data_IF_248137375903
#
_entry.id   IF_248137375903
#
_cell.length_a   1.000
_cell.length_b   1.000
_cell.length_c   1.000
_cell.angle_alpha   90.00
_cell.angle_beta   90.00
_cell.angle_gamma   90.00
#
_symmetry.space_group_name_H-M   'P 1'
#
loop_
_entity.id
_entity.type
_entity.pdbx_description
1 polymer ?
#
# COMPACT_ATOMS: atom_id res chain seq x y z
N UNK A 1 -18.64 12.45 81.57
CA UNK A 1 -17.49 12.96 80.22
C UNK A 1 -17.51 11.45 79.48
N UNK A 2 -17.88 11.32 78.12
CA UNK A 2 -17.80 10.76 77.06
C UNK A 2 -17.86 8.98 76.94
N UNK A 3 -18.93 9.11 75.98
CA UNK A 3 -19.64 8.08 74.87
C UNK A 3 -18.69 7.16 74.65
N UNK A 4 -19.35 5.49 74.99
CA UNK A 4 -19.41 4.52 74.03
C UNK A 4 -18.79 4.43 72.72
N UNK A 5 -18.40 3.32 72.73
CA UNK A 5 -18.42 2.74 71.07
C UNK A 5 -18.89 1.43 71.88
N UNK A 6 -20.33 0.78 70.85
CA UNK A 6 -20.74 -0.08 70.55
C UNK A 6 -20.48 -0.90 69.06
N UNK A 7 -19.93 -2.00 68.86
CA UNK A 7 -20.06 -3.21 67.92
C UNK A 7 -21.51 -3.19 67.07
N UNK A 8 -20.98 -3.35 65.43
CA UNK A 8 -21.71 -4.47 64.85
C UNK A 8 -21.33 -4.01 63.52
N UNK A 9 -21.03 -5.08 62.86
CA UNK A 9 -20.44 -5.72 61.78
C UNK A 9 -21.57 -4.97 60.16
N UNK A 10 -21.08 -4.76 59.55
CA UNK A 10 -21.70 -4.37 58.43
C UNK A 10 -21.41 -5.05 57.02
N UNK A 11 -21.80 -5.61 56.18
CA UNK A 11 -21.43 -6.36 54.98
C UNK A 11 -20.95 -5.40 53.84
N UNK A 12 -19.58 -5.00 53.00
CA UNK A 12 -19.81 -4.01 52.42
C UNK A 12 -20.11 -4.83 51.08
N UNK A 13 -21.05 -4.65 50.60
CA UNK A 13 -21.44 -5.19 48.93
C UNK A 13 -20.58 -3.75 48.07
N UNK A 14 -19.47 -4.43 47.78
CA UNK A 14 -18.68 -3.23 47.10
C UNK A 14 -19.47 -2.82 45.71
N UNK A 15 -20.22 -1.93 45.23
CA UNK A 15 -20.96 -1.18 44.85
C UNK A 15 -19.83 -1.52 43.77
N UNK A 16 -19.61 -2.10 42.32
CA UNK A 16 -18.92 -1.54 41.46
C UNK A 16 -19.40 -0.54 40.71
N UNK A 17 -18.85 0.48 40.61
CA UNK A 17 -19.20 1.36 39.52
C UNK A 17 -18.88 1.49 38.60
N UNK A 18 -19.80 0.82 37.43
CA UNK A 18 -18.98 0.59 36.26
C UNK A 18 -18.15 1.92 35.38
N UNK A 19 -16.72 1.21 35.14
CA UNK A 19 -15.90 2.32 34.77
C UNK A 19 -16.62 3.00 33.70
N UNK A 20 -16.64 4.41 33.90
CA UNK A 20 -17.00 5.35 32.46
C UNK A 20 -16.88 4.77 30.81
N UNK A 21 -17.73 4.29 30.41
CA UNK A 21 -17.24 3.42 28.97
C UNK A 21 -17.49 5.13 28.10
N UNK A 22 -15.96 5.11 27.39
CA UNK A 22 -16.47 6.32 26.24
C UNK A 22 -17.10 5.50 25.19
N UNK A 23 -17.89 6.26 24.50
CA UNK A 23 -19.00 6.15 23.58
C UNK A 23 -20.37 5.51 24.51
N UNK A 24 -20.72 6.02 25.68
CA UNK A 24 -21.80 5.47 26.11
C UNK A 24 -22.93 7.02 25.69
N UNK A 25 -23.92 6.82 25.85
CA UNK A 25 -24.99 7.73 25.13
C UNK A 25 -25.59 8.68 26.33
N UNK A 26 -25.32 10.48 26.21
CA UNK A 26 -25.42 11.35 27.12
C UNK A 26 -27.05 11.22 27.51
N UNK A 27 -27.18 11.68 28.83
CA UNK A 27 -28.55 12.29 29.32
C UNK A 27 -29.23 12.88 28.38
N UNK A 28 -30.68 12.83 28.57
CA UNK A 28 -31.44 14.09 27.60
C UNK A 28 -31.08 15.35 27.83
N UNK A 29 -30.08 16.25 28.77
CA UNK A 29 -29.84 17.07 29.37
C UNK A 29 -28.13 17.38 28.65
N UNK A 30 -28.01 16.46 27.71
CA UNK A 30 -26.64 16.97 26.91
C UNK A 30 -25.26 16.17 27.81
N UNK A 31 -25.05 15.68 29.15
CA UNK A 31 -24.42 15.39 30.46
C UNK A 31 -23.92 14.28 30.38
N UNK A 32 -22.52 14.02 30.73
CA UNK A 32 -22.14 12.70 30.50
C UNK A 32 -21.21 12.63 32.18
N UNK A 33 -21.16 11.51 32.53
CA UNK A 33 -20.26 11.73 34.20
C UNK A 33 -19.16 11.75 33.73
N UNK A 34 -18.27 12.19 35.13
CA UNK A 34 -16.86 12.31 35.19
C UNK A 34 -15.82 13.05 34.06
N UNK A 35 -16.50 14.16 33.98
CA UNK A 35 -15.92 14.91 33.14
C UNK A 35 -15.41 15.06 31.90
N UNK A 36 -16.33 13.97 31.45
CA UNK A 36 -16.39 13.61 29.75
C UNK A 36 -17.40 14.59 29.43
N UNK A 37 -17.38 15.27 28.08
CA UNK A 37 -18.19 16.08 26.84
C UNK A 37 -19.18 15.47 26.56
N UNK A 38 -20.41 15.73 26.31
CA UNK A 38 -21.20 15.04 25.52
C UNK A 38 -20.91 15.40 23.86
N UNK A 39 -20.59 15.15 23.21
CA UNK A 39 -20.35 15.54 21.78
C UNK A 39 -21.28 14.11 20.39
N UNK A 40 -22.35 15.07 19.82
CA UNK A 40 -23.15 14.12 19.27
C UNK A 40 -24.19 12.82 19.51
N UNK A 41 -24.12 13.35 21.02
CA UNK A 41 -24.75 12.20 22.18
C UNK A 41 -24.05 11.08 22.47
N UNK A 42 -22.84 11.32 22.42
CA UNK A 42 -21.95 10.32 23.12
C UNK A 42 -21.51 11.38 23.80
N UNK A 43 -20.60 10.31 25.15
CA UNK A 43 -19.69 10.67 26.06
C UNK A 43 -18.01 10.60 25.69
N UNK A 44 -17.38 11.58 26.00
CA UNK A 44 -16.02 11.24 25.38
C UNK A 44 -14.90 12.01 25.94
N UNK A 45 -13.75 11.37 26.14
CA UNK A 45 -12.75 12.42 26.81
C UNK A 45 -12.28 13.66 26.19
N UNK A 46 -12.29 14.66 26.71
CA UNK A 46 -11.77 16.24 25.94
C UNK A 46 -10.75 15.94 26.42
N UNK A 47 -9.42 15.46 25.54
CA UNK A 47 -7.78 15.58 25.66
C UNK A 47 -7.44 16.78 24.89
N UNK A 48 -6.88 17.80 25.83
CA UNK A 48 -6.26 19.05 25.75
C UNK A 48 -4.91 18.97 25.11
N UNK A 49 -4.56 17.34 24.13
CA UNK A 49 -3.31 17.47 23.25
C UNK A 49 -3.51 16.65 22.16
N UNK A 50 -4.37 16.34 21.83
CA UNK A 50 -4.76 15.68 19.97
C UNK A 50 -5.69 16.10 19.57
N UNK A 51 -6.02 17.61 19.68
CA UNK A 51 -6.69 18.20 18.79
C UNK A 51 -6.54 17.93 16.91
N UNK A 52 -6.15 17.09 16.78
CA UNK A 52 -5.69 17.35 15.67
C UNK A 52 -6.36 15.49 13.94
N UNK A 53 -6.91 14.77 15.33
CA UNK A 53 -6.85 13.43 14.74
C UNK A 53 -7.98 12.63 14.86
N UNK A 54 -9.23 13.16 15.60
CA UNK A 54 -10.53 12.51 16.03
C UNK A 54 -12.07 13.43 15.92
N UNK A 55 -11.79 14.61 15.64
CA UNK A 55 -13.01 15.24 15.53
C UNK A 55 -13.77 14.73 13.94
N UNK A 56 -15.22 14.62 14.41
CA UNK A 56 -15.71 13.89 13.48
C UNK A 56 -16.15 15.04 12.46
N UNK A 57 -15.80 16.09 12.44
CA UNK A 57 -16.17 17.59 11.78
C UNK A 57 -14.72 18.25 11.43
N UNK A 58 -13.40 17.30 11.50
CA UNK A 58 -12.46 18.01 10.96
C UNK A 58 -11.82 17.20 9.21
N UNK A 59 -12.64 16.20 8.80
CA UNK A 59 -12.66 15.81 7.83
C UNK A 59 -13.84 16.82 6.46
N UNK A 60 -12.67 17.83 6.69
CA UNK A 60 -12.92 18.53 5.19
C UNK A 60 -12.90 17.93 4.04
N UNK A 61 -13.45 18.28 3.27
CA UNK A 61 -13.72 17.09 1.96
C UNK A 61 -11.98 16.92 1.44
N UNK A 62 -11.11 16.28 1.60
CA UNK A 62 -9.52 16.38 1.60
C UNK A 62 -9.47 16.06 0.21
N UNK A 63 -10.25 14.72 0.42
CA UNK A 63 -10.32 14.13 -1.65
C UNK A 63 -11.47 15.11 -2.64
N UNK A 64 -11.80 16.03 -2.58
CA UNK A 64 -12.62 17.01 -3.56
C UNK A 64 -11.81 17.86 -3.89
N UNK A 65 -10.72 18.16 -3.13
CA UNK A 65 -9.80 19.05 -3.47
C UNK A 65 -8.75 18.45 -4.74
N UNK A 66 -8.70 16.99 -4.18
CA UNK A 66 -7.91 16.57 -5.04
C UNK A 66 -7.66 16.20 -7.02
N UNK A 67 -7.03 16.94 -7.78
CA UNK A 67 -7.17 17.66 -9.19
C UNK A 67 -7.81 16.15 -9.59
N UNK A 68 -8.51 16.83 -10.64
CA UNK A 68 -9.26 16.14 -11.72
C UNK A 68 -8.35 16.15 -13.04
N UNK A 69 -8.05 14.47 -13.06
CA UNK A 69 -6.92 15.06 -14.31
C UNK A 69 -7.55 14.07 -15.61
N UNK A 70 -6.57 14.55 -16.74
CA UNK A 70 -7.38 14.02 -17.73
C UNK A 70 -7.04 12.39 -18.05
N UNK A 71 -7.25 11.72 -19.44
CA UNK A 71 -6.96 10.75 -19.47
C UNK A 71 -4.95 10.62 -20.28
N UNK A 72 -4.75 9.62 -19.58
CA UNK A 72 -3.74 9.38 -19.98
C UNK A 72 -3.24 9.18 -21.98
N UNK A 73 -2.31 9.56 -22.49
CA UNK A 73 -1.91 9.67 -23.69
C UNK A 73 -1.33 7.92 -24.06
N UNK A 74 -1.68 8.05 -25.64
CA UNK A 74 -0.76 6.65 -25.86
C UNK A 74 0.02 5.90 -25.78
N UNK A 75 0.15 5.14 -24.72
CA UNK A 75 1.01 4.22 -24.31
C UNK A 75 2.99 3.99 -25.44
N UNK A 76 3.55 4.00 -24.92
CA UNK A 76 4.76 3.82 -25.21
C UNK A 76 5.77 2.74 -24.81
N UNK A 77 6.22 2.14 -25.57
CA UNK A 77 7.45 1.40 -25.29
C UNK A 77 8.91 1.72 -24.35
N UNK A 78 9.06 1.07 -23.71
CA UNK A 78 10.52 1.57 -22.86
C UNK A 78 11.43 0.60 -23.59
N UNK A 79 11.62 1.09 -24.63
CA UNK A 79 12.61 0.14 -25.46
C UNK A 79 14.06 -0.17 -24.49
N UNK A 80 14.55 0.41 -23.80
CA UNK A 80 15.62 0.81 -23.29
C UNK A 80 16.02 -0.73 -22.40
N UNK A 81 14.25 -0.71 -21.34
CA UNK A 81 14.47 -1.80 -20.27
C UNK A 81 14.32 -3.07 -20.82
N UNK A 82 13.08 -3.23 -21.92
CA UNK A 82 12.33 -4.68 -22.60
C UNK A 82 13.79 -5.26 -22.94
N UNK A 83 12.92 -6.54 -22.43
CA UNK A 83 13.76 -7.81 -23.09
C UNK A 83 12.81 -8.82 -23.85
N UNK A 84 13.83 -9.73 -24.59
CA UNK A 84 13.01 -11.15 -24.83
C UNK A 84 11.95 -12.17 -23.85
N UNK A 85 12.23 -11.53 -22.74
CA UNK A 85 12.06 -12.62 -21.53
C UNK A 85 10.80 -11.64 -20.88
N UNK A 86 10.54 -11.75 -19.94
CA UNK A 86 9.37 -11.28 -19.08
C UNK A 86 9.90 -10.15 -18.45
N UNK A 87 9.76 -8.74 -18.43
CA UNK A 87 9.63 -7.95 -17.43
C UNK A 87 8.29 -7.23 -16.62
N UNK A 88 8.39 -7.15 -15.48
CA UNK A 88 7.29 -6.63 -14.38
C UNK A 88 7.22 -5.76 -13.48
N UNK A 89 6.51 -5.61 -12.49
CA UNK A 89 6.33 -4.99 -11.36
C UNK A 89 7.39 -3.49 -11.07
N UNK A 90 7.16 -2.61 -12.36
CA UNK A 90 8.28 -1.78 -12.13
C UNK A 90 8.01 -0.93 -11.17
N UNK A 91 9.00 0.27 -10.65
CA UNK A 91 8.78 1.33 -9.33
C UNK A 91 9.79 2.25 -9.55
N UNK A 92 9.75 3.12 -9.18
CA UNK A 92 10.17 4.31 -10.10
C UNK A 92 10.54 5.66 -8.70
N UNK A 93 11.72 6.10 -8.61
CA UNK A 93 11.90 7.22 -7.38
C UNK A 93 10.99 8.32 -8.22
N UNK A 94 11.11 9.08 -6.99
CA UNK A 94 10.35 10.39 -7.28
C UNK A 94 10.61 11.66 -7.95
N UNK A 95 11.84 11.71 -8.75
CA UNK A 95 12.52 12.50 -9.62
C UNK A 95 12.48 11.68 -11.14
N UNK A 96 11.90 10.46 -11.22
CA UNK A 96 11.96 9.32 -12.24
C UNK A 96 13.30 8.98 -12.28
N UNK A 97 14.64 9.05 -12.02
CA UNK A 97 15.90 8.67 -12.54
C UNK A 97 16.42 7.63 -11.87
N UNK A 98 15.68 6.78 -10.85
CA UNK A 98 16.27 5.55 -10.97
C UNK A 98 14.52 4.28 -10.81
N UNK A 99 14.70 3.14 -11.70
CA UNK A 99 13.73 2.36 -11.68
C UNK A 99 14.06 1.11 -11.08
N UNK A 100 13.84 0.24 -10.27
CA UNK A 100 13.75 -1.26 -10.44
C UNK A 100 12.61 -2.15 -10.92
N UNK A 101 12.70 -3.23 -11.33
CA UNK A 101 11.44 -3.59 -12.08
C UNK A 101 11.63 -5.30 -11.98
N UNK A 102 11.09 -6.00 -11.79
CA UNK A 102 11.57 -7.65 -12.03
C UNK A 102 11.29 -8.21 -13.04
N UNK A 103 12.38 -9.32 -13.56
CA UNK A 103 13.11 -9.77 -14.80
C UNK A 103 13.40 -10.84 -14.97
N UNK A 104 13.32 -11.83 -16.04
CA UNK A 104 14.17 -13.25 -15.91
C UNK A 104 15.08 -13.00 -16.51
N UNK A 105 15.53 -11.57 -17.22
CA UNK A 105 16.94 -11.49 -18.15
C UNK A 105 18.35 -12.27 -17.24
N UNK A 106 19.00 -13.08 -18.38
CA UNK A 106 20.29 -13.52 -18.23
C UNK A 106 21.29 -12.10 -17.25
N UNK A 107 21.93 -13.18 -16.64
CA UNK A 107 22.76 -12.21 -15.57
C UNK A 107 22.51 -11.72 -14.14
N UNK A 108 21.70 -12.86 -13.69
CA UNK A 108 20.72 -12.51 -12.26
C UNK A 108 21.02 -13.69 -11.38
N UNK A 109 20.85 -13.87 -10.23
CA UNK A 109 20.96 -14.84 -9.88
C UNK A 109 19.97 -16.53 -9.10
N UNK A 110 18.63 -16.17 -9.75
CA UNK A 110 17.60 -16.63 -9.92
C UNK A 110 17.44 -16.73 -11.79
N UNK A 111 15.47 -17.59 -11.37
CA UNK A 111 14.62 -17.05 -12.49
C UNK A 111 13.89 -15.57 -12.42
N UNK A 112 13.42 -15.03 -11.50
CA UNK A 112 12.60 -13.57 -11.34
C UNK A 112 13.74 -12.93 -10.31
N UNK A 113 14.52 -12.11 -11.08
CA UNK A 113 15.39 -11.07 -10.43
C UNK A 113 14.93 -9.54 -10.19
N UNK A 114 15.46 -8.94 -9.00
CA UNK A 114 14.88 -7.89 -9.17
C UNK A 114 16.75 -6.41 -9.75
N UNK A 115 15.96 -5.89 -11.11
CA UNK A 115 17.00 -5.66 -11.56
C UNK A 115 16.96 -3.53 -11.36
N UNK A 116 17.79 -3.23 -11.75
CA UNK A 116 17.86 -1.49 -11.55
C UNK A 116 18.43 -0.70 -13.09
N UNK A 117 17.58 0.69 -13.17
CA UNK A 117 18.48 1.08 -14.27
C UNK A 117 18.26 2.68 -13.66
N UNK A 118 19.28 3.40 -14.35
CA UNK A 118 19.47 5.11 -13.95
C UNK A 118 18.75 5.70 -15.22
N UNK A 119 18.84 7.20 -15.17
CA UNK A 119 18.87 7.81 -16.57
C UNK A 119 19.36 9.15 -15.76
N UNK A 120 19.72 10.55 -16.47
CA UNK A 120 20.86 11.30 -15.73
C UNK A 120 19.94 12.50 -16.57
N UNK A 121 18.22 12.60 -16.57
CA UNK A 121 17.16 13.63 -17.02
C UNK A 121 15.48 12.07 -17.28
N UNK A 122 14.31 12.89 -17.22
CA UNK A 122 13.53 12.40 -17.73
C UNK A 122 13.10 12.03 -18.66
N UNK A 123 13.67 12.93 -19.53
CA UNK A 123 13.60 12.79 -21.20
C UNK A 123 14.83 11.98 -21.66
N UNK A 124 16.17 11.74 -20.91
CA UNK A 124 17.02 10.61 -21.29
C UNK A 124 16.81 9.16 -21.19
N UNK A 125 17.87 8.18 -22.06
CA UNK A 125 17.60 6.91 -22.04
C UNK A 125 17.73 6.32 -21.00
N UNK A 126 17.61 5.01 -20.67
CA UNK A 126 17.47 4.21 -19.05
C UNK A 126 19.03 3.71 -19.32
N UNK A 127 19.79 3.53 -18.41
CA UNK A 127 21.02 2.82 -18.78
C UNK A 127 20.99 1.06 -18.83
N UNK A 128 21.37 1.12 -19.25
CA UNK A 128 21.48 -0.87 -18.82
C UNK A 128 21.32 -1.47 -17.57
N UNK A 129 20.17 -2.19 -17.52
CA UNK A 129 19.86 -2.68 -16.34
C UNK A 129 21.17 -3.72 -15.68
N UNK A 130 21.37 -3.27 -13.92
CA UNK A 130 21.93 -4.09 -13.13
C UNK A 130 21.11 -4.77 -12.40
N UNK A 131 21.91 -5.89 -12.06
CA UNK A 131 21.53 -7.00 -10.93
C UNK A 131 21.44 -5.85 -9.50
N UNK A 132 21.41 -6.36 -8.67
CA UNK A 132 21.09 -5.59 -6.93
C UNK A 132 21.76 -6.84 -6.03
N UNK A 133 22.51 -7.65 -6.00
CA UNK A 133 23.55 -8.51 -5.69
C UNK A 133 22.80 -9.13 -4.92
N UNK A 134 23.17 -8.76 -3.68
CA UNK A 134 22.65 -9.39 -1.94
C UNK A 134 20.93 -9.46 -2.23
N UNK A 135 20.10 -8.36 -2.68
CA UNK A 135 18.78 -8.63 -2.79
C UNK A 135 18.22 -9.78 -3.36
N UNK A 136 18.97 -10.29 -4.52
CA UNK A 136 18.74 -11.04 -5.39
C UNK A 136 19.10 -12.34 -4.77
N UNK A 137 18.87 -13.74 -5.26
CA UNK A 137 18.64 -14.92 -4.56
C UNK A 137 18.71 -16.50 -6.04
N UNK A 138 19.07 -17.57 -5.09
CA UNK A 138 18.52 -18.40 -6.60
C UNK A 138 16.56 -18.65 -6.37
N UNK A 139 16.01 -17.93 -5.09
CA UNK A 139 14.88 -18.18 -5.32
C UNK A 139 14.28 -16.87 -5.88
N UNK A 140 12.51 -16.57 -6.34
CA UNK A 140 12.44 -15.57 -6.52
C UNK A 140 12.21 -14.17 -5.88
N UNK A 141 12.32 -13.11 -7.01
CA UNK A 141 12.41 -11.85 -6.32
C UNK A 141 11.34 -11.04 -7.51
N UNK A 142 10.20 -10.89 -6.09
CA UNK A 142 8.66 -10.05 -7.27
C UNK A 142 8.83 -8.73 -6.46
N UNK A 143 6.92 -8.10 -7.17
CA UNK A 143 6.73 -6.99 -6.63
C UNK A 143 7.63 -6.08 -5.87
N UNK A 144 8.93 -5.65 -6.37
CA UNK A 144 9.49 -4.48 -6.02
C UNK A 144 9.00 -3.21 -6.26
N UNK A 145 9.28 -2.35 -4.97
CA UNK A 145 8.72 -1.22 -4.59
C UNK A 145 9.99 -0.25 -4.37
N UNK A 146 10.09 1.06 -4.53
CA UNK A 146 11.49 2.04 -4.28
C UNK A 146 10.90 2.90 -3.47
N UNK A 147 11.38 3.13 -2.52
CA UNK A 147 11.18 4.71 -2.20
C UNK A 147 11.14 5.79 -2.54
N UNK A 148 10.72 7.12 -2.58
CA UNK A 148 10.58 8.17 -3.03
C UNK A 148 12.11 8.56 -3.53
N UNK A 149 12.86 8.28 -2.48
CA UNK A 149 14.48 8.97 -2.45
C UNK A 149 15.12 7.98 -2.74
N UNK A 150 14.75 6.99 -3.12
CA UNK A 150 15.59 6.13 -3.52
C UNK A 150 16.52 5.12 -2.56
N UNK A 151 16.10 5.14 -1.31
CA UNK A 151 16.72 4.15 -0.08
C UNK A 151 16.60 2.76 0.92
N UNK A 152 15.25 2.84 0.67
CA UNK A 152 14.31 1.89 0.75
C UNK A 152 13.90 1.24 -0.17
N UNK A 153 14.09 -0.14 -0.54
CA UNK A 153 13.58 -1.25 -1.32
C UNK A 153 12.57 -1.80 -0.84
N UNK A 154 11.01 -2.35 -0.99
CA UNK A 154 10.54 -3.44 0.16
C UNK A 154 10.11 -4.50 -1.86
N UNK A 155 10.50 -6.08 -1.20
CA UNK A 155 9.84 -6.38 -2.61
C UNK A 155 9.37 -7.94 -1.44
N UNK A 156 8.63 -8.72 -2.52
CA UNK A 156 8.62 -10.43 -1.78
C UNK A 156 9.66 -11.23 -2.76
N UNK A 157 9.31 -12.31 -1.75
CA UNK A 157 10.72 -13.37 -2.22
C UNK A 157 10.23 -14.72 -1.47
N UNK A 158 10.42 -15.64 -1.99
CA UNK A 158 10.43 -17.39 -1.12
C UNK A 158 11.41 -18.24 -1.04
N UNK A 159 12.46 -16.72 -0.70
CA UNK A 159 13.99 -17.27 0.32
C UNK A 159 13.87 -17.88 1.13
N UNK A 160 14.82 -18.86 1.81
CA UNK A 160 15.07 -19.87 3.09
C UNK A 160 14.66 -18.61 4.09
N UNK A 161 13.15 -19.22 5.26
CA UNK A 161 13.22 -18.59 5.97
C UNK A 161 11.99 -17.94 5.63
N UNK A 162 11.49 -18.17 4.75
CA UNK A 162 9.75 -17.03 4.31
C UNK A 162 8.51 -18.19 5.39
N UNK A 163 7.35 -17.87 5.23
CA UNK A 163 6.43 -18.38 6.23
C UNK A 163 5.58 -19.08 4.95
N UNK A 164 5.89 -18.94 4.16
CA UNK A 164 4.29 -19.38 3.07
C UNK A 164 5.11 -19.58 1.09
N UNK A 165 4.13 -19.13 0.79
CA UNK A 165 4.37 -19.17 -0.54
C UNK A 165 4.93 -17.53 -1.18
N UNK A 166 5.13 -16.54 -0.88
CA UNK A 166 6.02 -15.40 -0.91
C UNK A 166 5.66 -14.52 -0.02
N UNK A 167 6.88 -14.24 0.90
CA UNK A 167 6.89 -12.77 2.01
C UNK A 167 7.57 -11.40 2.09
N UNK A 168 7.18 -10.39 2.20
CA UNK A 168 7.76 -9.14 2.05
C UNK A 168 8.83 -9.29 3.05
N UNK A 169 10.65 -8.50 1.84
CA UNK A 169 11.03 -7.80 2.60
C UNK A 169 11.26 -6.28 2.39
N UNK A 170 12.17 -5.70 3.45
CA UNK A 170 13.09 -4.72 3.36
C UNK A 170 14.61 -4.01 3.21
N UNK A 171 14.90 -3.84 2.29
CA UNK A 171 16.77 -3.53 2.00
C UNK A 171 16.83 -2.40 1.99
N UNK A 172 17.67 -1.67 2.89
CA UNK A 172 17.97 -0.12 2.95
C UNK A 172 19.75 0.31 2.45
N UNK A 173 19.92 1.27 2.06
CA UNK A 173 20.91 1.43 1.73
C UNK A 173 21.13 3.12 2.21
N UNK A 174 22.68 3.67 2.15
CA UNK A 174 22.85 5.03 3.08
C UNK A 174 22.99 6.06 1.57
N UNK A 175 23.01 5.22 0.61
CA UNK A 175 22.90 6.22 -0.68
C UNK A 175 22.34 5.52 -1.82
N UNK A 176 21.65 6.37 -3.10
CA UNK A 176 21.65 5.44 -4.30
C UNK A 176 22.48 5.19 -4.96
N UNK A 177 23.79 5.63 -4.32
CA UNK A 177 24.60 4.85 -5.42
C UNK A 177 25.44 3.42 -4.38
N UNK A 178 25.02 3.28 -3.14
CA UNK A 178 25.73 2.14 -2.15
C UNK A 178 24.71 1.03 -2.98
N UNK A 179 25.58 -0.09 -2.80
CA UNK A 179 24.43 -1.82 -2.46
C UNK A 179 23.77 -1.16 -1.86
N UNK A 180 22.27 -1.77 -2.24
CA UNK A 180 21.43 -2.45 -1.08
C UNK A 180 22.14 -3.21 0.32
N UNK A 181 21.89 -3.08 1.77
CA UNK A 181 22.41 -4.17 2.59
C UNK A 181 21.35 -5.19 2.61
N UNK A 182 21.81 -6.55 3.16
CA UNK A 182 21.12 -7.72 3.32
C UNK A 182 19.58 -7.22 3.62
N UNK A 183 18.75 -7.75 3.33
CA UNK A 183 17.45 -7.64 3.69
C UNK A 183 16.53 -8.57 4.99
N UNK A 184 15.67 -7.72 5.37
CA UNK A 184 15.34 -8.00 6.56
C UNK A 184 13.71 -7.99 6.43
N UNK A 185 12.98 -9.62 6.94
CA UNK A 185 11.53 -10.13 6.46
C UNK A 185 10.48 -8.52 7.41
N UNK A 186 9.36 -8.61 6.86
CA UNK A 186 8.41 -7.70 7.90
C UNK A 186 6.94 -8.88 7.94
N UNK A 187 7.18 -9.30 8.91
CA UNK A 187 6.83 -10.63 9.73
C UNK A 187 5.62 -10.28 9.68
N UNK A 188 5.17 -8.95 9.96
CA UNK A 188 3.53 -8.20 10.80
C UNK A 188 3.08 -8.39 9.31
N UNK A 189 3.63 -7.96 8.09
CA UNK A 189 2.33 -7.94 6.86
C UNK A 189 2.93 -9.51 5.91
N UNK A 190 3.84 -10.09 6.52
CA UNK A 190 3.84 -11.51 5.96
C UNK A 190 2.82 -12.88 6.36
N UNK A 191 2.24 -13.37 5.46
CA UNK A 191 1.79 -14.78 6.31
C UNK A 191 1.91 -16.15 5.16
N UNK A 192 1.24 -17.63 5.78
CA UNK A 192 1.99 -18.46 5.56
C UNK A 192 1.24 -18.55 3.90
N UNK A 193 0.44 -17.50 3.16
CA UNK A 193 -0.12 -17.38 1.37
C UNK A 193 0.77 -16.69 0.87
N UNK A 194 0.71 -16.18 -0.48
CA UNK A 194 0.92 -15.52 -1.34
C UNK A 194 1.13 -14.18 -0.74
N UNK A 195 1.88 -12.96 -0.50
CA UNK A 195 1.86 -11.82 -0.51
C UNK A 195 3.20 -11.36 -1.45
N UNK A 196 2.17 -10.05 -2.16
CA UNK A 196 3.38 -9.54 -3.26
C UNK A 196 2.78 -8.55 -3.65
N UNK A 197 3.44 -7.67 -3.90
CA UNK A 197 3.04 -6.26 -4.73
C UNK A 197 2.53 -4.98 -3.75
N UNK A 198 3.80 -4.84 -2.63
CA UNK A 198 3.41 -3.61 -1.84
C UNK A 198 3.91 -2.55 -2.25
N UNK A 199 2.76 -1.78 -2.30
CA UNK A 199 3.01 -0.24 -1.80
C UNK A 199 3.68 0.89 -0.72
N UNK A 200 4.09 1.09 -0.35
CA UNK A 200 4.41 2.02 1.11
C UNK A 200 4.23 3.41 0.84
N UNK A 201 3.36 4.23 1.36
CA UNK A 201 2.98 5.41 1.47
C UNK A 201 4.69 6.58 1.56
N UNK A 202 4.30 7.50 0.80
CA UNK A 202 5.58 8.43 1.40
C UNK A 202 6.59 8.80 2.34
N UNK A 203 5.86 9.06 3.56
CA UNK A 203 6.26 9.14 4.91
C UNK A 203 6.12 7.81 5.74
N UNK A 204 5.73 6.29 5.18
CA UNK A 204 6.35 5.47 5.06
C UNK A 204 5.87 4.92 6.38
N UNK A 205 3.91 5.06 6.59
CA UNK A 205 2.92 4.68 7.40
C UNK A 205 1.72 4.36 7.47
N UNK A 206 1.57 4.26 6.02
CA UNK A 206 0.70 3.39 5.46
C UNK A 206 1.02 2.20 4.24
N UNK A 207 0.90 1.00 4.42
CA UNK A 207 1.00 0.27 3.14
C UNK A 207 -0.13 -0.32 2.54
N UNK A 208 -0.36 -0.36 1.04
CA UNK A 208 -1.05 -1.18 0.59
C UNK A 208 -0.23 -2.21 -0.53
N UNK A 209 -1.10 -4.03 -0.34
CA UNK A 209 -0.28 -4.73 -1.41
C UNK A 209 -1.41 -6.07 -1.30
N UNK A 210 -1.32 -6.95 -2.09
CA UNK A 210 -2.56 -8.21 -2.25
C UNK A 210 -1.71 -9.18 -1.65
N UNK A 211 -2.81 -10.23 -1.14
CA UNK A 211 -2.81 -11.28 -0.55
C UNK A 211 -3.20 -12.35 -1.01
N UNK A 212 -2.88 -13.39 -0.90
CA UNK A 212 -4.13 -14.79 -1.28
C UNK A 212 -4.58 -15.20 0.56
N UNK A 213 -4.01 -14.89 1.69
CA UNK A 213 -4.64 -14.93 2.65
C UNK A 213 -5.84 -15.28 3.37
N UNK A 214 -7.07 -15.09 2.56
CA UNK A 214 -8.57 -15.30 2.76
C UNK A 214 -8.40 -16.48 2.23
N UNK A 215 -8.26 -16.36 1.28
CA UNK A 215 -8.57 -18.34 0.44
C UNK A 215 -6.94 -18.15 -0.67
N UNK A 216 -6.32 -19.56 0.18
CA UNK A 216 -4.92 -19.17 -0.50
C UNK A 216 -4.93 -20.20 -2.38
N UNK A 217 -6.51 -20.87 -2.51
CA UNK A 217 -6.25 -21.25 -3.65
C UNK A 217 -7.23 -20.05 -4.33
N UNK A 218 -7.86 -19.36 -4.13
CA UNK A 218 -8.48 -18.53 -4.66
C UNK A 218 -7.91 -17.26 -5.20
N UNK A 219 -8.31 -16.04 -5.96
CA UNK A 219 -7.81 -15.12 -6.05
C UNK A 219 -7.37 -13.78 -5.01
N UNK A 220 -6.07 -13.24 -5.45
CA UNK A 220 -5.40 -12.01 -4.60
C UNK A 220 -6.30 -11.05 -4.56
N UNK A 221 -6.27 -10.65 -2.55
CA UNK A 221 -7.25 -8.92 -2.50
C UNK A 221 -6.34 -8.16 -2.14
N UNK A 222 -6.69 -6.80 -2.00
CA UNK A 222 -6.13 -5.81 -1.30
C UNK A 222 -6.35 -5.68 -0.36
N UNK A 223 -4.81 -5.72 0.63
CA UNK A 223 -5.19 -5.33 1.91
C UNK A 223 -4.31 -3.77 2.32
N UNK A 224 -4.56 -3.12 3.31
CA UNK A 224 -4.20 -1.98 4.20
C UNK A 224 -3.75 -2.13 5.42
N UNK A 225 -2.07 -1.68 5.53
CA UNK A 225 -2.17 -2.11 6.92
C UNK A 225 -0.93 -0.31 7.64
N UNK A 226 -1.27 0.09 8.75
CA UNK A 226 -0.27 1.29 9.30
C UNK A 226 0.66 1.38 10.41
N UNK A 227 1.28 2.13 10.55
CA UNK A 227 2.31 2.15 11.77
C UNK A 227 2.05 3.81 12.27
N UNK A 228 2.61 4.09 13.61
CA UNK A 228 2.36 5.31 13.82
C UNK A 228 3.60 5.82 13.53
N UNK A 229 5.29 5.19 13.38
CA UNK A 229 5.97 5.81 12.46
C UNK A 229 6.85 4.84 12.05
N UNK A 230 7.83 5.50 11.30
CA UNK A 230 8.60 4.21 10.62
C UNK A 230 9.84 3.21 11.41
N UNK A 231 9.63 3.32 12.34
CA UNK A 231 10.27 2.38 13.49
C UNK A 231 9.46 1.75 14.34
N UNK A 232 8.15 2.07 14.41
CA UNK A 232 7.07 1.27 14.66
C UNK A 232 6.44 -0.30 13.85
N UNK A 233 5.73 -1.03 14.84
CA UNK A 233 5.36 -2.49 13.59
C UNK A 233 4.22 -2.22 13.06
N UNK A 234 4.07 -2.59 11.95
CA UNK A 234 2.66 -2.90 11.34
C UNK A 234 1.71 -2.75 12.01
N UNK A 235 0.41 -2.74 11.60
CA UNK A 235 -0.80 -2.96 12.29
C UNK A 235 -1.31 -4.54 11.69
N UNK A 236 -1.92 -5.44 12.12
CA UNK A 236 -2.52 -6.09 11.70
C UNK A 236 -2.98 -5.95 10.02
N UNK A 237 -2.87 -6.46 9.14
CA UNK A 237 -3.28 -6.24 7.80
C UNK A 237 -5.30 -5.98 8.05
N UNK A 238 -5.89 -5.21 6.91
CA UNK A 238 -6.94 -5.16 6.53
C UNK A 238 -7.43 -5.06 5.80
N UNK A 239 -8.43 -6.27 5.15
CA UNK A 239 -8.72 -6.70 3.49
C UNK A 239 -9.53 -5.03 3.34
N UNK A 240 -9.21 -4.40 1.76
CA UNK A 240 -10.23 -3.53 1.34
C UNK A 240 -11.80 -3.69 1.22
N UNK A 241 -12.14 -4.41 1.75
CA UNK A 241 -13.18 -5.48 1.33
C UNK A 241 -14.40 -5.32 0.15
N UNK A 242 -14.39 -3.65 0.20
CA UNK A 242 -15.12 -2.47 -0.44
C UNK A 242 -14.40 -2.63 -1.97
N UNK A 243 -13.23 -3.09 -2.54
CA UNK A 243 -13.12 -3.04 -3.97
C UNK A 243 -12.89 -4.55 -4.26
N UNK A 244 -12.78 -5.47 -3.25
CA UNK A 244 -13.29 -7.24 -3.47
C UNK A 244 -13.54 -7.57 -5.12
N UNK A 245 -13.07 -7.76 -5.85
CA UNK A 245 -13.74 -8.37 -6.95
C UNK A 245 -14.14 -9.45 -7.62
N UNK A 246 -13.19 -10.64 -6.86
CA UNK A 246 -13.12 -11.71 -6.88
C UNK A 246 -12.77 -12.53 -8.45
N UNK A 247 -11.69 -11.73 -8.85
CA UNK A 247 -10.98 -11.84 -9.98
C UNK A 247 -9.58 -10.86 -10.15
N UNK A 248 -8.93 -11.35 -9.37
CA UNK A 248 -7.53 -10.78 -8.38
C UNK A 248 -7.40 -9.12 -8.68
N UNK A 249 -7.22 -8.60 -7.71
CA UNK A 249 -7.44 -7.36 -6.97
C UNK A 249 -5.76 -7.22 -6.53
N UNK A 250 -4.80 -6.89 -7.36
CA UNK A 250 -3.21 -6.63 -7.72
C UNK A 250 -2.58 -5.30 -7.68
N UNK A 251 -1.28 -5.53 -6.90
CA UNK A 251 -0.45 -4.30 -7.37
C UNK A 251 -1.10 -2.73 -7.41
N UNK A 252 -1.15 -2.52 -6.12
CA UNK A 252 -1.76 -0.86 -5.70
C UNK A 252 -0.89 -0.32 -5.65
N UNK A 253 -1.17 0.97 -5.80
CA UNK A 253 -0.88 2.29 -5.89
C UNK A 253 -1.55 3.46 -5.08
N UNK A 254 -1.29 3.86 -4.60
CA UNK A 254 -1.94 5.28 -3.69
C UNK A 254 -1.37 6.01 -3.89
N UNK A 255 -1.83 7.27 -3.98
CA UNK A 255 -2.16 8.76 -3.93
C UNK A 255 -1.09 9.00 -2.84
N UNK A 256 -0.36 10.22 -2.38
CA UNK A 256 0.47 10.92 -1.74
C UNK A 256 -0.58 11.44 -0.54
N UNK A 257 -1.72 11.87 -0.45
CA UNK A 257 -2.90 12.52 -0.26
C UNK A 257 -3.77 11.36 0.69
N UNK A 258 -3.84 10.16 -0.51
CA UNK A 258 -4.62 8.45 0.20
C UNK A 258 -6.00 9.23 -0.31
N UNK A 259 -6.15 9.51 -1.33
CA UNK A 259 -7.46 9.80 -2.02
C UNK A 259 -7.85 8.89 -3.36
N UNK A 260 -6.81 8.76 -4.32
CA UNK A 260 -6.69 7.66 -5.30
C UNK A 260 -5.82 6.83 -4.90
N UNK A 261 -6.88 5.50 -5.46
CA UNK A 261 -5.91 4.05 -5.82
C UNK A 261 -5.97 3.57 -6.86
N UNK A 262 -4.82 3.21 -7.57
CA UNK A 262 -4.63 2.69 -8.49
C UNK A 262 -3.89 1.28 -8.43
N UNK A 263 -5.12 0.67 -9.31
CA UNK A 263 -4.27 -0.97 -9.24
C UNK A 263 -4.91 -2.21 -10.40
N UNK A 264 -4.64 -3.10 -10.64
CA UNK A 264 -4.58 -4.33 -11.65
C UNK A 264 -5.86 -5.21 -11.02
N UNK A 265 -7.02 -5.24 -12.66
CA UNK A 265 -8.24 -6.28 -11.61
C UNK A 265 -8.22 -7.14 -13.03
N UNK A 266 -9.00 -8.07 -12.91
CA UNK A 266 -9.09 -8.81 -13.69
C UNK A 266 -11.04 -8.52 -13.92
N UNK A 267 -11.55 -7.64 -13.04
CA UNK A 267 -13.25 -7.59 -12.72
C UNK A 267 -13.94 -7.02 -14.35
N UNK A 268 -14.92 -7.15 -14.47
CA UNK A 268 -15.78 -7.07 -16.13
C UNK A 268 -15.62 -5.57 -16.35
N UNK A 269 -15.63 -5.50 -17.40
CA UNK A 269 -15.21 -4.43 -17.99
C UNK A 269 -13.86 -3.86 -18.47
N UNK A 270 -13.15 -4.47 -18.31
CA UNK A 270 -12.19 -4.32 -18.88
C UNK A 270 -11.73 -4.97 -20.61
N UNK A 271 -10.92 -4.30 -21.23
CA UNK A 271 -10.49 -4.41 -22.35
C UNK A 271 -9.56 -5.88 -22.40
N UNK A 272 -9.38 -6.53 -21.54
CA UNK A 272 -8.01 -7.52 -21.74
C UNK A 272 -8.21 -8.65 -20.58
N UNK A 273 -7.49 -9.52 -19.91
CA UNK A 273 -7.47 -10.15 -19.08
C UNK A 273 -7.13 -10.01 -17.64
N UNK A 274 -6.57 -8.52 -17.65
CA UNK A 274 -6.02 -7.73 -16.37
C UNK A 274 -6.24 -6.15 -16.78
N UNK A 275 -6.31 -5.61 -16.46
CA UNK A 275 -6.65 -4.42 -16.82
C UNK A 275 -6.41 -3.31 -15.62
N UNK A 276 -5.70 -2.23 -15.54
CA UNK A 276 -5.47 -0.70 -14.92
C UNK A 276 -7.26 -0.11 -14.37
N UNK A 277 -7.23 -0.05 -12.88
CA UNK A 277 -8.31 0.58 -12.40
C UNK A 277 -7.82 1.56 -11.01
N UNK A 278 -8.67 2.79 -11.14
CA UNK A 278 -8.90 3.62 -9.96
C UNK A 278 -10.05 3.77 -9.14
N UNK A 279 -9.64 3.78 -7.86
CA UNK A 279 -11.15 4.06 -6.99
C UNK A 279 -10.28 5.50 -6.44
N UNK A 280 -11.73 5.89 -6.03
CA UNK A 280 -11.46 6.93 -5.08
C UNK A 280 -12.59 7.19 -4.10
N UNK A 281 -12.20 8.28 -2.97
CA UNK A 281 -12.87 7.96 -1.88
C UNK A 281 -12.98 9.39 -1.60
N UNK A 282 -14.07 10.07 -0.05
CA UNK A 282 -14.47 11.07 0.08
C UNK A 282 -13.31 11.68 0.55
N UNK A 283 -12.61 10.61 1.92
CA UNK A 283 -11.83 11.63 2.68
C UNK A 283 -10.56 10.12 3.13
N UNK A 284 -9.46 10.55 3.65
CA UNK A 284 -8.54 9.76 3.77
C UNK A 284 -9.16 8.68 4.91
N UNK A 285 -8.52 7.49 4.71
CA UNK A 285 -9.14 6.54 5.80
C UNK A 285 -11.15 5.89 5.16
N UNK A 286 -11.44 6.76 4.60
CA UNK A 286 -12.55 6.19 4.07
C UNK A 286 -13.05 5.03 3.16
N UNK A 287 -13.97 4.33 3.35
CA UNK A 287 -13.82 3.46 1.97
C UNK A 287 -14.03 3.95 0.63
N UNK A 288 -13.28 3.24 -0.48
CA UNK A 288 -13.17 3.59 -2.09
C UNK A 288 -14.67 3.07 -2.47
N UNK A 289 -14.65 4.25 -3.66
CA UNK A 289 -16.06 4.27 -4.44
C UNK A 289 -16.13 3.26 -5.38
N UNK A 290 -16.96 3.17 -6.17
CA UNK A 290 -16.79 2.76 -7.58
C UNK A 290 -15.51 2.27 -8.55
N UNK A 291 -14.58 1.44 -8.65
CA UNK A 291 -13.80 1.59 -9.38
C UNK A 291 -13.58 1.98 -11.09
N UNK A 292 -12.94 2.54 -11.60
CA UNK A 292 -13.40 3.13 -13.13
C UNK A 292 -12.15 2.61 -13.69
N UNK A 293 -12.20 2.23 -15.18
CA UNK A 293 -11.25 1.74 -15.79
C UNK A 293 -10.60 2.88 -16.25
N UNK A 294 -8.92 2.78 -16.32
CA UNK A 294 -8.16 3.33 -16.97
C UNK A 294 -8.37 4.35 -18.38
N UNK A 295 -8.82 3.38 -19.33
CA UNK A 295 -9.54 4.11 -20.39
C UNK A 295 -8.21 3.74 -21.50
N UNK A 296 -7.73 4.48 -22.12
CA UNK A 296 -6.89 4.29 -22.87
C UNK A 296 -5.54 3.71 -23.35
N UNK A 297 -4.98 3.74 -21.97
CA UNK A 297 -4.24 3.00 -21.45
C UNK A 297 -4.05 1.66 -21.52
N UNK A 298 -5.51 1.27 -21.10
CA UNK A 298 -5.71 -0.31 -21.10
C UNK A 298 -5.96 -1.50 -22.64
N UNK A 299 -6.12 -1.91 -22.93
CA UNK A 299 -6.36 -3.06 -24.42
C UNK A 299 -7.02 -4.52 -23.78
N UNK A 300 -7.03 -4.85 -25.22
CA UNK A 300 -7.01 -6.47 -25.34
C UNK A 300 -6.21 -7.26 -24.60
N UNK A 301 -4.69 -6.67 -24.32
CA UNK A 301 -3.64 -7.28 -23.69
C UNK A 301 -3.76 -7.41 -22.53
N UNK A 302 -3.09 -7.92 -21.30
CA UNK A 302 -3.20 -8.07 -20.14
C UNK A 302 -1.97 -6.66 -19.61
N UNK A 303 -2.86 -5.65 -18.89
CA UNK A 303 -2.04 -4.33 -18.48
C UNK A 303 -2.54 -4.47 -16.70
N UNK A 304 -1.04 -3.94 -16.70
CA UNK A 304 -0.93 -4.66 -15.45
C UNK A 304 0.13 -3.46 -14.17
N UNK A 305 0.13 -3.68 -13.33
CA UNK A 305 1.76 -3.17 -12.54
C UNK A 305 1.75 -1.34 -12.61
N UNK A 306 0.65 -0.58 -12.25
CA UNK A 306 0.15 0.31 -12.66
C UNK A 306 1.18 0.92 -11.28
N UNK A 307 2.05 2.32 -11.68
CA UNK A 307 3.11 2.76 -11.17
C UNK A 307 2.81 4.10 -11.74
N UNK A 308 2.51 5.52 -10.70
CA UNK A 308 2.07 6.66 -11.37
C UNK A 308 3.22 7.71 -10.36
N UNK A 309 3.42 8.39 -11.16
CA UNK A 309 4.61 10.02 -9.97
C UNK A 309 3.48 10.32 -9.03
N UNK A 310 3.87 11.15 -8.38
CA UNK A 310 3.15 11.88 -7.25
C UNK A 310 2.35 12.67 -7.83
N UNK A 311 2.57 13.42 -8.93
CA UNK A 311 1.42 14.29 -9.42
C UNK A 311 0.38 13.30 -10.67
N UNK A 312 0.35 11.88 -10.38
CA UNK A 312 -0.41 11.32 -11.43
C UNK A 312 -0.21 11.72 -12.84
N UNK A 313 0.58 12.42 -13.26
CA UNK A 313 0.73 13.01 -14.89
C UNK A 313 2.26 11.75 -15.47
N UNK A 314 2.40 11.14 -14.68
CA UNK A 314 3.42 9.92 -15.69
C UNK A 314 3.03 8.56 -14.81
N UNK A 315 2.68 7.46 -15.47
CA UNK A 315 2.43 5.96 -15.38
C UNK A 315 3.42 5.15 -16.53
N UNK A 316 4.00 4.20 -15.56
CA UNK A 316 4.38 3.12 -16.18
C UNK A 316 3.76 2.07 -15.73
N UNK A 317 3.44 1.07 -16.62
CA UNK A 317 3.33 -0.28 -16.43
C UNK A 317 3.63 -1.21 -16.60
N UNK A 318 3.14 -2.79 -17.09
CA UNK A 318 3.38 -3.95 -17.69
C UNK A 318 3.09 -3.86 -18.70
N UNK A 319 2.74 -4.79 -19.84
CA UNK A 319 1.81 -5.25 -20.99
C UNK A 319 2.63 -6.08 -21.76
N UNK A 320 1.04 -7.09 -22.13
CA UNK A 320 1.77 -8.06 -23.34
C UNK A 320 1.51 -7.67 -24.74
N UNK A 321 0.77 -6.23 -25.05
CA UNK A 321 1.14 -5.67 -26.07
C UNK A 321 2.35 -6.19 -26.74
N UNK A 322 1.86 -6.14 -28.47
CA UNK A 322 3.15 -6.07 -29.22
C UNK A 322 4.11 -5.40 -28.83
N UNK A 323 5.40 -6.33 -28.69
CA UNK A 323 6.74 -5.49 -27.73
C UNK A 323 7.78 -6.63 -28.35
N UNK A 324 8.87 -6.27 -27.55
CA UNK A 324 10.23 -7.04 -27.71
C UNK A 324 9.66 -8.31 -26.47
N UNK A 325 8.89 -8.36 -25.86
CA UNK A 325 9.26 -10.16 -25.46
C UNK A 325 7.55 -10.28 -24.60
N UNK A 326 7.30 -11.25 -23.54
CA UNK A 326 6.36 -11.66 -23.28
C UNK A 326 5.37 -10.25 -22.27
N UNK A 327 6.35 -9.72 -21.54
CA UNK A 327 5.80 -9.03 -21.01
C UNK A 327 7.08 -7.55 -20.68
N UNK A 328 6.53 -6.13 -21.23
CA UNK A 328 7.16 -5.21 -21.72
C UNK A 328 7.24 -3.93 -20.92
N UNK A 329 7.34 -3.64 -20.57
CA UNK A 329 7.25 -1.96 -19.56
C UNK A 329 6.86 -1.38 -20.32
N UNK A 330 5.86 -0.37 -20.34
CA UNK A 330 5.05 0.69 -21.27
C UNK A 330 5.25 1.97 -20.40
N UNK A 331 5.48 3.82 -20.52
CA UNK A 331 4.68 4.15 -19.95
C UNK A 331 3.97 5.58 -20.73
N UNK A 332 2.84 6.42 -20.38
CA UNK A 332 2.44 7.11 -20.58
C UNK A 332 2.45 8.26 -19.98
N UNK A 333 1.77 8.98 -20.42
CA UNK A 333 1.31 10.81 -19.79
C UNK A 333 0.44 11.49 -20.14
N UNK A 334 -0.15 12.58 -19.14
CA UNK A 334 -1.28 13.50 -19.26
C UNK A 334 -1.46 14.79 -18.67
#
# INVERSE_FOLDING_TARGET
MRCTSIVVALCATACFKPTPTEGAACNAAGECPDGLACIAGLCIVPDGADAAVDAPNDAGPMCASHPALGAFGTPVLVMELSTTVADGTPSFTADRLLIVFKSDRPGGQGNQDIWQATRTSTSAPWSAPIDLGIVNTAAVELGAEISPDGLTLYFSSDRPGTSGDLDFYVAKRPTRTSPFGAPTRIAELSSPALDEGIFVSADGRVAYFHSKRLDPAGEAVLFRASRASTSDAWSAPEPVTELVSGTGDENPWVTADDCVLYFQSGRTLGAGFADMWRATRPAPGKPFGTPVNLGAVNSNAYDADPQLSADERFLMFVSNRPGVGYFDIYESSR
#
